data_IF_435940697498
#
_entry.id   IF_435940697498
#
_cell.length_a   1.000
_cell.length_b   1.000
_cell.length_c   1.000
_cell.angle_alpha   90.00
_cell.angle_beta   90.00
_cell.angle_gamma   90.00
#
_symmetry.space_group_name_H-M   'P 1'
#
loop_
_entity.id
_entity.type
_entity.pdbx_description
1 polymer ?
#
# COMPACT_ATOMS: atom_id res chain seq x y z
N UNK A 1 -6.23 -10.62 26.96
CA UNK A 1 -6.28 -9.64 26.05
C UNK A 1 -6.66 -9.04 25.10
N UNK A 2 -6.99 -7.93 24.96
CA UNK A 2 -8.02 -7.57 23.68
C UNK A 2 -6.88 -7.31 22.73
N UNK A 3 -7.06 -8.04 21.43
CA UNK A 3 -6.36 -7.68 20.31
C UNK A 3 -7.06 -6.13 19.23
N UNK A 4 -6.24 -5.66 19.00
CA UNK A 4 -7.17 -4.49 18.25
C UNK A 4 -6.98 -4.71 16.59
N UNK A 5 -7.92 -4.28 16.16
CA UNK A 5 -7.23 -4.53 14.73
C UNK A 5 -7.59 -3.00 14.15
N UNK A 6 -6.95 -2.61 13.02
CA UNK A 6 -6.83 -1.12 11.96
C UNK A 6 -7.47 -2.03 10.80
N UNK A 7 -8.37 -1.03 10.32
CA UNK A 7 -8.59 -1.43 8.74
C UNK A 7 -8.28 -0.04 7.99
N UNK A 8 -7.11 -0.10 7.02
CA UNK A 8 -7.12 1.10 6.25
C UNK A 8 -7.54 0.46 4.78
N UNK A 9 -8.31 1.85 3.76
CA UNK A 9 -8.87 1.15 3.02
C UNK A 9 -7.59 1.29 1.85
N UNK A 10 -7.74 0.73 0.85
CA UNK A 10 -6.22 -0.06 -0.15
C UNK A 10 -7.01 1.40 -1.24
N UNK A 11 -5.79 2.51 -1.71
CA UNK A 11 -6.28 2.92 -3.04
C UNK A 11 -5.28 2.41 -3.78
N UNK A 12 -5.62 1.83 -5.16
CA UNK A 12 -4.41 1.68 -5.93
C UNK A 12 -4.26 2.83 -6.48
N UNK A 13 -2.46 2.85 -7.39
CA UNK A 13 -2.22 3.83 -7.98
C UNK A 13 -1.71 3.23 -9.34
N UNK A 14 -1.01 3.92 -10.17
CA UNK A 14 -0.84 3.40 -11.85
C UNK A 14 0.56 2.60 -11.50
N UNK A 15 1.18 2.78 -10.36
CA UNK A 15 2.34 2.48 -10.34
C UNK A 15 1.96 0.37 -10.21
N UNK A 16 0.63 0.01 -9.80
CA UNK A 16 0.29 -1.41 -9.50
C UNK A 16 -0.27 -1.96 -10.56
N UNK A 17 -0.73 -0.84 -12.13
CA UNK A 17 -1.45 -1.47 -13.21
C UNK A 17 -0.48 -2.15 -14.25
N UNK A 18 0.81 -2.54 -13.69
CA UNK A 18 1.40 -2.93 -14.94
C UNK A 18 1.89 -2.57 -16.15
N UNK A 19 1.40 -3.14 -17.56
CA UNK A 19 1.41 -3.25 -18.35
C UNK A 19 -0.11 -1.87 -18.96
N UNK A 20 -0.96 -2.13 -18.48
CA UNK A 20 -2.11 -1.56 -18.52
C UNK A 20 -1.83 0.08 -18.50
N UNK A 21 -0.99 0.09 -17.68
CA UNK A 21 -0.99 2.03 -16.54
C UNK A 21 -1.05 2.93 -18.00
N UNK A 22 -0.65 2.73 -19.16
CA UNK A 22 -0.40 3.53 -20.28
C UNK A 22 -1.70 3.88 -21.09
N UNK A 23 -2.47 2.61 -21.19
CA UNK A 23 -4.06 2.98 -21.55
C UNK A 23 -5.35 3.54 -20.15
N UNK A 24 -4.98 2.68 -19.30
CA UNK A 24 -5.68 3.26 -17.93
C UNK A 24 -5.42 4.53 -17.97
N UNK A 25 -4.51 5.35 -18.10
CA UNK A 25 -4.34 6.95 -18.02
C UNK A 25 -4.94 7.25 -19.39
N UNK A 26 -4.84 7.09 -20.47
CA UNK A 26 -5.55 7.34 -21.87
C UNK A 26 -7.10 7.87 -21.73
N UNK A 27 -7.70 6.59 -21.01
CA UNK A 27 -8.85 6.16 -20.44
C UNK A 27 -9.50 7.52 -19.64
N UNK A 28 -8.84 7.21 -18.75
CA UNK A 28 -8.90 8.22 -17.23
C UNK A 28 -8.93 9.94 -17.54
N UNK A 29 -7.67 10.24 -18.31
CA UNK A 29 -8.03 11.41 -19.04
C UNK A 29 -8.78 12.07 -20.07
N UNK A 30 -9.38 10.87 -21.12
CA UNK A 30 -10.33 11.08 -21.31
C UNK A 30 -11.83 11.33 -21.25
N UNK A 31 -12.20 10.51 -19.86
CA UNK A 31 -12.99 10.38 -19.10
C UNK A 31 -13.58 11.51 -17.88
N UNK A 32 -12.37 11.88 -17.32
CA UNK A 32 -12.49 12.87 -16.19
C UNK A 32 -11.52 13.99 -16.72
N UNK A 33 -10.93 14.22 -17.73
CA UNK A 33 -9.74 15.24 -18.04
C UNK A 33 -8.85 15.28 -17.53
N UNK A 34 -7.51 15.34 -17.66
CA UNK A 34 -6.69 15.45 -17.10
C UNK A 34 -6.08 16.70 -15.91
N UNK A 35 -6.72 17.12 -15.68
CA UNK A 35 -6.54 17.71 -14.26
C UNK A 35 -7.57 17.26 -13.23
N UNK A 36 -8.53 17.03 -13.44
CA UNK A 36 -8.92 16.17 -12.63
C UNK A 36 -8.47 14.94 -12.11
N UNK A 37 -7.66 14.12 -13.14
CA UNK A 37 -7.23 12.58 -12.89
C UNK A 37 -5.43 13.52 -12.08
N UNK A 38 -4.71 14.44 -12.46
CA UNK A 38 -3.68 14.93 -11.59
C UNK A 38 -4.09 15.11 -9.97
N UNK A 39 -5.10 15.67 -9.74
CA UNK A 39 -5.87 15.74 -8.41
C UNK A 39 -5.88 14.50 -7.66
N UNK A 40 -6.73 13.36 -8.87
CA UNK A 40 -6.66 12.31 -8.27
C UNK A 40 -5.18 11.65 -7.70
N UNK A 41 -4.36 11.35 -8.50
CA UNK A 41 -2.85 10.99 -8.18
C UNK A 41 -2.45 11.77 -7.16
N UNK A 42 -2.28 12.92 -7.11
CA UNK A 42 -2.16 13.61 -6.17
C UNK A 42 -2.60 13.65 -4.57
N UNK A 43 -3.98 13.35 -4.54
CA UNK A 43 -5.15 13.36 -3.36
C UNK A 43 -4.90 11.64 -3.06
N UNK A 44 -4.31 10.56 -3.86
CA UNK A 44 -3.81 9.24 -3.78
C UNK A 44 -2.23 9.03 -3.00
N UNK A 45 -1.11 10.41 -3.52
CA UNK A 45 -0.40 10.48 -2.77
C UNK A 45 -0.07 10.39 -1.29
N UNK A 46 -0.98 12.05 -1.49
CA UNK A 46 -1.02 12.37 0.57
C UNK A 46 -1.87 11.41 1.39
N UNK A 47 -3.03 10.38 0.67
CA UNK A 47 -3.38 9.67 1.26
C UNK A 47 -2.25 9.01 1.90
N UNK A 48 -1.39 8.08 1.05
CA UNK A 48 -0.45 7.22 1.31
C UNK A 48 0.69 7.62 2.52
N UNK A 49 1.29 8.91 2.50
CA UNK A 49 1.76 9.65 3.31
C UNK A 49 1.37 9.95 4.61
N UNK A 50 -0.30 10.25 4.64
CA UNK A 50 -0.60 9.91 5.45
C UNK A 50 -1.11 8.99 6.91
N UNK A 51 -1.29 7.94 5.83
CA UNK A 51 -1.35 6.16 6.46
C UNK A 51 0.25 6.14 6.73
N UNK A 52 1.31 6.23 6.17
CA UNK A 52 2.53 5.71 6.84
C UNK A 52 3.32 6.72 8.24
N UNK A 53 2.60 8.11 8.16
CA UNK A 53 2.76 8.64 9.79
C UNK A 53 1.89 8.70 10.53
N UNK A 54 0.54 8.26 10.27
CA UNK A 54 -0.45 7.35 11.32
C UNK A 54 -0.14 6.06 12.05
N UNK A 55 0.60 5.30 11.33
CA UNK A 55 1.08 4.13 11.37
C UNK A 55 2.05 4.31 12.44
N UNK A 56 3.31 5.28 11.71
CA UNK A 56 4.74 5.48 12.78
C UNK A 56 4.25 6.00 14.04
N UNK A 57 3.31 6.79 14.44
CA UNK A 57 2.65 7.23 15.10
C UNK A 57 2.08 6.18 16.25
N UNK A 58 0.94 5.30 15.81
CA UNK A 58 0.40 5.01 16.48
C UNK A 58 0.70 3.14 16.94
N UNK A 59 1.88 3.04 16.00
CA UNK A 59 2.55 1.36 16.54
C UNK A 59 3.73 1.89 17.32
N UNK A 60 4.09 3.50 17.48
CA UNK A 60 5.24 3.53 18.30
C UNK A 60 5.94 3.24 19.75
N UNK A 61 4.44 2.85 20.54
CA UNK A 61 4.94 1.44 21.51
C UNK A 61 4.10 0.22 21.42
N UNK A 62 4.08 -0.34 19.95
CA UNK A 62 3.21 -1.57 20.14
C UNK A 62 4.52 -2.45 19.58
N UNK A 63 4.94 -3.76 20.64
CA UNK A 63 5.68 -4.68 19.53
C UNK A 63 5.26 -4.64 18.43
N UNK A 64 6.44 -4.60 17.50
CA UNK A 64 5.96 -4.57 16.09
C UNK A 64 6.45 -6.23 15.86
N UNK A 65 6.96 -7.39 16.64
CA UNK A 65 6.84 -8.42 16.73
C UNK A 65 5.25 -8.66 16.43
N UNK A 66 4.43 -8.86 17.23
CA UNK A 66 3.67 -8.98 17.31
C UNK A 66 2.36 -8.41 16.32
N UNK A 67 2.53 -7.34 15.53
CA UNK A 67 1.88 -7.01 14.42
C UNK A 67 1.98 -7.85 13.34
N UNK A 68 0.52 -8.06 12.99
CA UNK A 68 -0.04 -9.04 12.12
C UNK A 68 -0.88 -8.60 10.68
N UNK A 69 -0.40 -8.29 9.49
CA UNK A 69 -0.45 -7.57 8.33
C UNK A 69 -1.46 -8.82 7.36
N UNK A 70 -2.48 -8.53 7.08
CA UNK A 70 -3.90 -8.89 5.97
C UNK A 70 -4.18 -8.07 5.11
N UNK A 71 -3.88 -8.22 3.09
CA UNK A 71 -4.31 -7.58 2.64
C UNK A 71 -5.20 -8.18 1.28
N UNK A 72 -6.12 -7.11 1.00
CA UNK A 72 -6.54 -8.21 0.02
C UNK A 72 -5.56 -8.27 -1.13
N UNK A 73 -5.49 -9.06 -2.00
CA UNK A 73 -4.73 -9.27 -3.11
C UNK A 73 -3.81 -10.34 -2.94
N UNK A 74 -3.06 -10.52 -1.57
CA UNK A 74 -2.90 -11.18 -1.25
C UNK A 74 -2.74 -13.25 -1.49
N UNK A 75 -1.46 -13.28 -2.26
CA UNK A 75 -1.56 -14.53 -2.84
C UNK A 75 -0.99 -15.79 -2.02
N UNK A 76 0.48 -15.49 -1.30
CA UNK A 76 0.60 -16.16 -0.30
C UNK A 76 1.57 -15.68 1.06
N UNK A 77 1.43 -16.37 2.03
CA UNK A 77 2.65 -15.67 3.30
C UNK A 77 3.51 -15.90 3.25
N UNK A 78 4.43 -15.41 4.06
CA UNK A 78 5.43 -15.85 4.57
C UNK A 78 6.59 -15.29 3.28
N UNK A 79 7.43 -16.25 3.53
CA UNK A 79 8.79 -15.43 2.25
C UNK A 79 8.26 -15.15 0.87
N UNK A 80 7.77 -16.26 0.60
CA UNK A 80 6.93 -16.00 -1.20
C UNK A 80 6.56 -14.81 -0.75
N UNK A 81 4.83 -14.36 0.09
CA UNK A 81 4.55 -13.24 -0.16
C UNK A 81 5.60 -12.37 0.15
N UNK A 82 6.26 -11.90 0.81
CA UNK A 82 6.99 -10.76 1.11
C UNK A 82 8.01 -10.45 -0.14
N UNK A 83 8.42 -11.76 -1.07
CA UNK A 83 8.55 -11.67 -2.38
C UNK A 83 7.72 -10.52 -2.97
N UNK A 84 6.89 -11.16 -3.48
CA UNK A 84 5.81 -10.46 -4.30
C UNK A 84 5.81 -8.93 -3.87
N UNK A 85 5.57 -8.58 -2.81
CA UNK A 85 5.73 -7.76 -1.93
C UNK A 85 6.75 -6.79 -2.47
N UNK A 86 7.55 -7.25 -2.44
CA UNK A 86 9.14 -6.41 -2.89
C UNK A 86 9.08 -6.06 -4.61
N UNK A 87 8.72 -7.06 -5.27
CA UNK A 87 8.29 -6.79 -6.93
C UNK A 87 7.65 -5.63 -6.95
N UNK A 88 6.32 -5.67 -5.75
CA UNK A 88 5.65 -4.49 -6.66
C UNK A 88 5.35 -3.74 -5.67
N UNK A 89 6.48 -3.28 -4.58
CA UNK A 89 7.18 -2.14 -3.78
C UNK A 89 7.78 -1.50 -5.23
N UNK A 90 8.86 -2.44 -5.61
CA UNK A 90 10.03 -1.63 -6.91
C UNK A 90 8.86 -1.15 -7.58
N UNK A 91 7.99 -1.87 -8.33
CA UNK A 91 7.51 -0.93 -9.31
C UNK A 91 6.38 0.34 -8.54
N UNK A 92 6.25 0.80 -7.59
CA UNK A 92 6.32 2.05 -7.03
C UNK A 92 4.65 2.10 -5.75
N UNK A 93 4.47 0.86 -6.00
CA UNK A 93 2.99 0.68 -4.91
C UNK A 93 3.67 0.89 -3.67
N UNK A 94 2.97 2.25 -2.82
CA UNK A 94 3.14 2.83 -1.79
C UNK A 94 2.46 2.04 -0.49
N UNK A 95 1.63 1.13 -1.02
CA UNK A 95 1.10 0.21 0.05
C UNK A 95 2.02 -0.81 0.30
N UNK A 96 2.84 -1.65 -0.51
CA UNK A 96 3.46 -2.54 -0.45
C UNK A 96 4.41 -1.96 0.19
N UNK A 97 5.48 -0.82 -0.27
CA UNK A 97 6.09 -0.34 0.59
C UNK A 97 6.45 0.00 2.04
N UNK A 98 4.94 0.50 2.41
CA UNK A 98 4.47 0.69 3.60
C UNK A 98 4.25 -1.06 4.63
N UNK A 99 4.14 -2.00 3.83
CA UNK A 99 4.24 -3.18 4.55
C UNK A 99 5.34 -3.68 4.36
N UNK A 100 6.30 -3.49 3.66
CA UNK A 100 7.76 -4.54 3.49
C UNK A 100 8.75 -3.26 4.32
N UNK A 101 7.93 -1.74 4.84
CA UNK A 101 8.76 -1.04 6.01
C UNK A 101 8.66 -2.07 7.50
N UNK A 102 7.24 -2.40 7.67
CA UNK A 102 6.70 -2.65 8.67
C UNK A 102 7.42 -4.17 9.02
N UNK A 103 7.54 -4.92 7.74
CA UNK A 103 7.93 -6.32 8.07
C UNK A 103 9.40 -6.52 8.09
N UNK A 104 10.32 -5.33 7.83
CA UNK A 104 11.69 -4.86 7.82
C UNK A 104 12.07 -4.68 9.58
N UNK A 105 10.58 -3.83 10.61
CA UNK A 105 10.55 -3.73 11.60
C UNK A 105 10.24 -5.26 12.36
N UNK A 106 9.76 -6.27 11.76
CA UNK A 106 9.08 -7.28 12.61
C UNK A 106 8.07 -7.84 12.42
N UNK A 107 7.20 -6.72 11.48
CA UNK A 107 5.89 -7.30 11.64
C UNK A 107 5.68 -8.70 10.71
N UNK A 108 4.58 -9.56 11.00
CA UNK A 108 4.75 -10.75 10.18
C UNK A 108 3.43 -10.49 8.96
N UNK A 109 3.64 -10.33 7.45
CA UNK A 109 3.00 -10.85 6.66
C UNK A 109 2.26 -12.33 6.80
N UNK A 110 1.01 -11.70 6.81
CA UNK A 110 -0.11 -13.02 6.92
C UNK A 110 -0.53 -13.59 5.69
#
# INVERSE_FOLDING_TARGET
>A
MVKKLLIIPVFHSEAEMGSVKHEMKGISEKTFGREKWERHRNNVKEFWEKVEASLEKRLNRVDISKVRIYQDGQVVDGYFGVKIAEEIASAGSKNHQIILGLVKKGAVLM
#
